data_IF_964149896133
#
_entry.id   IF_964149896133
#
_cell.length_a   1.000
_cell.length_b   1.000
_cell.length_c   1.000
_cell.angle_alpha   90.00
_cell.angle_beta   90.00
_cell.angle_gamma   90.00
#
_symmetry.space_group_name_H-M   'P 1'
#
loop_
_entity.id
_entity.type
_entity.pdbx_description
1 polymer ?
#
# COMPACT_ATOMS: atom_id res chain seq x y z
N UNK A 1 11.96 -4.04 -18.75
CA UNK A 1 10.83 -3.25 -18.65
C UNK A 1 11.15 -2.74 -17.38
N UNK A 2 10.37 -1.37 -16.71
CA UNK A 2 10.36 -0.71 -15.78
C UNK A 2 9.13 -1.47 -15.13
N UNK A 3 9.32 -1.63 -13.95
CA UNK A 3 8.20 -1.87 -12.79
C UNK A 3 7.80 -1.05 -12.12
N UNK A 4 6.38 -1.13 -12.66
CA UNK A 4 5.61 0.58 -12.31
C UNK A 4 5.64 0.81 -11.07
N UNK A 5 6.13 1.35 -10.19
CA UNK A 5 6.14 1.58 -8.71
C UNK A 5 4.88 1.82 -7.89
N UNK A 6 4.28 1.58 -7.29
CA UNK A 6 3.24 2.00 -6.41
C UNK A 6 3.56 3.26 -5.43
N UNK A 7 2.91 3.88 -5.48
CA UNK A 7 3.00 5.59 -4.72
C UNK A 7 1.78 5.10 -3.69
N UNK A 8 2.39 5.23 -2.54
CA UNK A 8 1.63 5.58 -0.69
C UNK A 8 2.08 6.57 0.01
N UNK A 9 1.67 7.60 0.71
CA UNK A 9 1.85 8.76 1.48
C UNK A 9 1.97 7.75 3.00
N UNK A 10 3.47 8.40 3.29
CA UNK A 10 3.28 8.34 5.11
C UNK A 10 2.80 9.13 5.77
N UNK A 11 1.57 9.09 6.66
CA UNK A 11 0.77 9.68 7.62
C UNK A 11 1.63 9.23 8.72
N UNK A 12 2.08 9.82 9.42
CA UNK A 12 2.70 9.97 11.16
C UNK A 12 3.16 8.08 10.96
N UNK A 13 2.73 7.36 11.84
CA UNK A 13 3.64 5.94 11.69
C UNK A 13 2.82 4.97 10.56
N UNK A 14 1.98 5.48 9.55
CA UNK A 14 1.18 4.55 8.46
C UNK A 14 1.84 4.48 7.46
N UNK A 15 1.33 3.97 6.39
CA UNK A 15 1.96 4.43 4.80
C UNK A 15 0.48 3.79 4.02
N UNK A 16 -0.09 4.45 3.46
CA UNK A 16 -1.14 4.44 2.93
C UNK A 16 -1.10 4.64 1.48
N UNK A 17 -1.79 3.38 0.56
CA UNK A 17 -1.87 3.15 -0.85
C UNK A 17 -3.46 3.48 -0.95
N UNK A 18 -3.49 4.99 -1.71
CA UNK A 18 -4.69 5.64 -1.97
C UNK A 18 -5.60 5.15 -3.12
N UNK A 19 -4.85 4.52 -4.02
CA UNK A 19 -5.35 4.11 -5.14
C UNK A 19 -5.96 2.33 -4.83
N UNK A 20 -7.28 2.26 -4.30
CA UNK A 20 -7.87 1.32 -3.70
C UNK A 20 -7.32 -0.51 -5.23
N UNK A 21 -7.11 -0.13 -6.26
CA UNK A 21 -6.63 -0.96 -7.06
C UNK A 21 -5.46 -1.33 -7.71
N UNK A 22 -4.27 -0.45 -7.06
CA UNK A 22 -3.00 -0.45 -6.55
C UNK A 22 -3.29 -1.16 -5.13
N UNK A 23 -4.22 -0.79 -4.20
CA UNK A 23 -3.89 -1.47 -2.84
C UNK A 23 -4.51 -2.68 -3.09
N UNK A 24 -5.47 -3.24 -3.85
CA UNK A 24 -5.62 -4.46 -4.40
C UNK A 24 -4.96 -5.50 -4.61
N UNK A 25 -4.05 -4.91 -5.66
CA UNK A 25 -2.87 -5.58 -5.98
C UNK A 25 -1.65 -5.77 -5.28
N UNK A 26 -1.43 -4.88 -4.34
CA UNK A 26 -0.29 -4.84 -3.34
C UNK A 26 -0.53 -6.14 -2.27
N UNK A 27 -1.91 -5.90 -1.43
CA UNK A 27 -2.73 -7.03 -0.94
C UNK A 27 -2.56 -8.35 -1.73
N UNK A 28 -3.00 -8.66 -3.20
CA UNK A 28 -2.98 -9.94 -3.15
C UNK A 28 -1.72 -10.83 -3.58
N UNK A 29 -0.40 -10.08 -3.37
CA UNK A 29 0.89 -10.68 -3.54
C UNK A 29 1.15 -11.51 -2.41
N UNK A 30 0.70 -11.06 -1.09
CA UNK A 30 1.04 -11.60 0.14
C UNK A 30 0.19 -11.18 1.12
N UNK A 31 -0.95 -10.90 1.00
CA UNK A 31 -1.96 -10.03 2.16
C UNK A 31 -0.82 -8.80 2.69
N UNK A 32 -0.42 -8.15 2.43
CA UNK A 32 0.23 -6.94 3.07
C UNK A 32 -0.69 -5.63 3.15
N UNK A 33 -0.49 -5.45 4.43
CA UNK A 33 -1.53 -4.44 5.18
C UNK A 33 -2.85 -4.92 5.37
N UNK A 34 -3.63 -3.93 5.73
CA UNK A 34 -5.22 -3.65 5.92
C UNK A 34 -5.58 -2.81 4.94
N UNK A 35 -7.13 -3.08 4.54
CA UNK A 35 -8.10 -2.20 3.89
C UNK A 35 -8.93 -1.30 4.40
N UNK A 36 -8.63 -0.41 4.54
CA UNK A 36 -9.00 0.78 5.35
C UNK A 36 -10.85 0.35 6.05
N UNK A 37 -11.15 0.10 7.10
CA UNK A 37 -12.76 0.18 7.69
C UNK A 37 -12.95 -1.31 7.13
N UNK A 38 -12.53 -2.34 6.75
CA UNK A 38 -12.55 -3.88 6.43
C UNK A 38 -11.28 -4.78 7.25
N UNK A 39 -12.23 -5.25 8.52
CA UNK A 39 -11.34 -5.87 9.53
C UNK A 39 -10.92 -7.66 8.61
N UNK A 40 -12.23 -7.75 8.23
CA UNK A 40 -11.71 -9.23 7.04
C UNK A 40 -12.56 -9.10 5.70
N UNK A 41 -11.22 -8.98 4.74
CA UNK A 41 -11.79 -8.92 3.30
C UNK A 41 -12.04 -10.08 2.87
N UNK A 42 -13.20 -10.35 2.01
CA UNK A 42 -13.71 -11.73 1.56
C UNK A 42 -12.88 -11.80 0.20
N UNK A 43 -12.87 -11.10 -0.27
CA UNK A 43 -12.04 -11.06 -1.36
C UNK A 43 -10.51 -10.18 -1.58
N UNK A 44 -9.97 -10.57 -2.36
CA UNK A 44 -8.26 -9.53 -2.43
C UNK A 44 -9.15 -8.28 -3.22
N UNK A 45 -10.12 -8.37 -3.72
CA UNK A 45 -10.34 -7.26 -4.76
C UNK A 45 -11.83 -6.19 -3.76
N UNK A 46 -10.98 -4.45 -3.01
CA UNK A 46 -11.81 -4.27 -2.68
C UNK A 46 -11.53 -1.91 -3.20
N UNK A 47 -12.79 -1.70 -2.92
CA UNK A 47 -12.89 0.09 -3.33
C UNK A 47 -12.35 0.92 -2.39
N UNK A 48 -11.59 0.82 -1.40
CA UNK A 48 -10.78 1.60 -0.43
C UNK A 48 -9.28 1.55 -0.04
N UNK A 49 -8.95 2.47 0.52
CA UNK A 49 -7.36 2.90 0.56
C UNK A 49 -6.81 1.33 1.13
N UNK A 50 -5.35 1.21 1.39
CA UNK A 50 -4.68 0.36 1.50
C UNK A 50 -3.75 0.70 2.79
N UNK A 51 -3.94 0.62 4.08
CA UNK A 51 -2.69 0.87 4.98
C UNK A 51 -1.85 -0.27 5.44
N UNK A 52 -0.29 0.02 5.16
CA UNK A 52 0.63 -0.73 5.60
C UNK A 52 0.95 -0.52 6.97
N UNK A 53 1.38 -0.77 7.38
CA UNK A 53 2.71 -0.90 9.07
C UNK A 53 3.80 -0.70 7.97
N UNK A 54 4.93 -0.03 9.27
CA UNK A 54 6.05 0.39 8.45
C UNK A 54 7.01 -0.62 8.01
N UNK A 55 6.79 -1.98 8.35
CA UNK A 55 7.79 -2.96 8.33
C UNK A 55 7.15 -3.34 6.89
N UNK A 56 6.19 -3.63 6.92
CA UNK A 56 5.45 -3.68 5.32
C UNK A 56 6.12 -3.24 4.16
N UNK A 57 5.66 -1.52 4.82
CA UNK A 57 6.28 -0.91 3.56
C UNK A 57 7.85 -0.69 3.47
N UNK A 58 8.78 -0.51 4.30
CA UNK A 58 9.96 -0.79 4.42
C UNK A 58 10.50 -1.72 3.29
N UNK A 59 9.67 -3.23 3.62
CA UNK A 59 10.00 -3.96 3.12
C UNK A 59 9.43 -4.18 1.20
N UNK A 60 8.64 -3.27 0.89
CA UNK A 60 7.73 -3.19 -0.30
C UNK A 60 8.74 -2.46 -0.81
N UNK A 61 9.11 -1.04 -0.07
CA UNK A 61 9.71 -0.57 -0.77
C UNK A 61 11.35 -0.85 -1.03
N UNK A 62 11.92 -1.61 -0.44
CA UNK A 62 13.35 -2.33 -0.76
C UNK A 62 12.71 -3.46 -1.80
N UNK A 63 12.15 -3.96 -1.87
CA UNK A 63 11.68 -4.71 -3.07
C UNK A 63 12.24 -3.86 -4.57
N UNK A 64 11.87 -2.68 -4.50
CA UNK A 64 11.56 -1.46 -5.23
C UNK A 64 9.65 -1.85 -6.31
N UNK A 65 8.97 -2.03 -5.05
CA UNK A 65 8.12 -2.24 -5.19
C UNK A 65 6.72 -0.94 -4.82
N UNK A 66 7.16 -0.21 -3.84
CA UNK A 66 6.63 0.83 -3.08
C UNK A 66 7.71 1.57 -3.43
N UNK A 67 7.14 3.14 -3.73
CA UNK A 67 7.41 4.20 -3.45
C UNK A 67 6.74 5.25 -2.55
N UNK A 68 7.74 5.74 -1.23
CA UNK A 68 6.73 6.02 0.00
C UNK A 68 7.39 7.81 -0.07
N UNK A 69 5.69 8.59 0.13
CA UNK A 69 5.65 10.34 -0.19
C UNK A 69 5.00 10.90 0.90
N UNK A 70 5.96 11.67 1.14
CA UNK A 70 5.46 12.93 2.20
C UNK A 70 4.40 13.67 1.95
N UNK A 71 3.47 13.90 2.62
CA UNK A 71 2.44 14.80 2.43
C UNK A 71 2.90 16.82 2.06
N UNK A 72 2.75 16.92 0.76
CA UNK A 72 3.15 18.12 0.83
C UNK A 72 4.77 18.32 0.13
N UNK A 73 5.56 17.31 0.22
CA UNK A 73 6.91 17.06 -0.74
C UNK A 73 6.95 16.78 -2.18
N UNK A 74 6.64 17.55 -2.97
CA UNK A 74 6.83 17.11 -4.75
C UNK A 74 8.19 16.17 -4.75
#
# INVERSE_FOLDING_TARGET
>A
MARRKVTAELLENRVTIWDPKAGSEVYKKGFYGKPMGIPKPKTSDFDVPLILDLAEALYLAEKGELKVVEPGRK
#
